data_IF_044051871603
#
_entry.id   IF_044051871603
#
_cell.length_a   1.000
_cell.length_b   1.000
_cell.length_c   1.000
_cell.angle_alpha   90.00
_cell.angle_beta   90.00
_cell.angle_gamma   90.00
#
_symmetry.space_group_name_H-M   'P 1'
#
loop_
_entity.id
_entity.type
_entity.pdbx_description
1 polymer ?
#
# COMPACT_ATOMS: atom_id res chain seq x y z
N UNK A 1 70.17 -4.14 -40.29
CA UNK A 1 69.21 -4.68 -40.27
C UNK A 1 68.16 -5.27 -38.58
N UNK A 2 69.12 -5.64 -38.27
CA UNK A 2 68.73 -6.12 -36.54
C UNK A 2 68.41 -5.07 -35.27
N UNK A 3 68.81 -3.67 -36.11
CA UNK A 3 67.93 -2.59 -35.13
C UNK A 3 67.09 -2.05 -35.50
N UNK A 4 66.52 -2.22 -36.64
CA UNK A 4 64.91 -1.98 -37.37
C UNK A 4 64.13 -2.98 -36.04
N UNK A 5 64.51 -4.22 -36.02
CA UNK A 5 63.21 -5.16 -35.37
C UNK A 5 63.37 -4.64 -33.76
N UNK A 6 64.52 -3.70 -33.06
CA UNK A 6 64.70 -4.15 -32.12
C UNK A 6 63.60 -2.53 -31.61
N UNK A 7 63.47 -1.67 -32.73
CA UNK A 7 62.67 -0.46 -32.47
C UNK A 7 61.31 -0.68 -32.49
N UNK A 8 60.63 -1.52 -33.64
CA UNK A 8 59.48 -2.06 -33.99
C UNK A 8 58.86 -2.97 -32.34
N UNK A 9 59.78 -3.64 -31.89
CA UNK A 9 59.49 -4.55 -30.33
C UNK A 9 58.95 -3.08 -29.38
N UNK A 10 59.91 -2.03 -29.27
CA UNK A 10 59.81 -1.15 -28.19
C UNK A 10 58.54 -0.12 -28.90
N UNK A 11 58.50 -0.20 -29.97
CA UNK A 11 56.82 0.62 -30.26
C UNK A 11 55.96 -0.10 -30.30
N UNK A 12 55.81 -1.34 -30.18
CA UNK A 12 54.30 -2.41 -30.21
C UNK A 12 54.49 -2.21 -28.34
N UNK A 13 55.49 -2.86 -27.45
CA UNK A 13 55.57 -2.60 -26.16
C UNK A 13 54.87 -1.18 -25.31
N UNK A 14 55.17 0.15 -26.13
CA UNK A 14 55.09 1.12 -25.73
C UNK A 14 53.22 1.15 -26.20
N UNK A 15 52.84 0.64 -27.05
CA UNK A 15 51.50 0.61 -27.75
C UNK A 15 50.85 -0.25 -26.52
N UNK A 16 51.12 -1.27 -26.70
CA UNK A 16 50.45 -2.29 -25.09
C UNK A 16 50.52 -1.51 -24.03
N UNK A 17 51.48 -0.83 -23.25
CA UNK A 17 51.51 -0.16 -22.21
C UNK A 17 50.77 1.12 -22.44
N UNK A 18 50.46 2.00 -23.71
CA UNK A 18 49.62 2.96 -23.33
C UNK A 18 48.06 2.49 -23.90
N UNK A 19 48.32 1.63 -24.20
CA UNK A 19 46.58 0.86 -23.84
C UNK A 19 45.70 1.41 -23.15
N UNK A 20 45.26 2.31 -22.75
CA UNK A 20 44.40 2.67 -21.24
C UNK A 20 43.34 1.54 -21.24
N UNK A 21 43.77 1.13 -19.91
CA UNK A 21 42.97 -0.38 -19.34
C UNK A 21 41.77 0.48 -19.22
N UNK A 22 40.44 0.27 -19.53
CA UNK A 22 39.19 0.29 -19.86
C UNK A 22 38.50 0.29 -18.69
N UNK A 23 38.80 0.89 -17.25
CA UNK A 23 38.66 0.75 -16.03
C UNK A 23 38.24 1.96 -15.29
N UNK A 24 38.49 3.05 -15.76
CA UNK A 24 38.30 3.99 -15.27
C UNK A 24 36.90 4.69 -15.74
N UNK A 25 35.82 4.21 -15.92
CA UNK A 25 34.46 4.83 -16.29
C UNK A 25 33.67 3.46 -16.02
N UNK A 26 34.36 2.94 -15.17
CA UNK A 26 32.80 2.02 -14.24
C UNK A 26 32.34 2.59 -12.93
N UNK A 27 33.35 2.99 -12.28
CA UNK A 27 34.00 3.72 -11.10
C UNK A 27 32.89 4.90 -11.15
N UNK A 28 32.96 5.52 -11.96
CA UNK A 28 32.53 6.95 -12.59
C UNK A 28 31.23 6.84 -12.92
N UNK A 29 30.91 5.70 -13.29
CA UNK A 29 29.60 5.31 -13.90
C UNK A 29 28.63 4.63 -12.14
N UNK A 30 29.12 3.78 -11.59
CA UNK A 30 29.04 3.60 -10.48
C UNK A 30 28.35 4.65 -9.60
N UNK A 31 29.25 5.86 -9.64
CA UNK A 31 29.26 7.20 -8.48
C UNK A 31 28.25 7.86 -8.97
N UNK A 32 27.97 8.04 -10.39
CA UNK A 32 26.67 8.72 -10.94
C UNK A 32 25.36 7.85 -10.62
N UNK A 33 25.36 6.83 -10.69
CA UNK A 33 23.79 6.08 -10.28
C UNK A 33 24.03 6.44 -9.05
N UNK A 34 24.78 5.97 -8.02
CA UNK A 34 24.54 6.17 -6.98
C UNK A 34 23.71 7.78 -6.36
N UNK A 35 24.54 8.62 -6.92
CA UNK A 35 24.35 10.09 -6.88
C UNK A 35 22.83 10.23 -7.22
N UNK A 36 22.43 9.65 -8.54
CA UNK A 36 21.31 9.52 -8.97
C UNK A 36 19.84 8.94 -7.88
N UNK A 37 20.38 7.47 -7.45
CA UNK A 37 19.40 6.92 -6.80
C UNK A 37 19.40 7.66 -5.55
N UNK A 38 20.26 8.73 -4.75
CA UNK A 38 20.18 9.20 -3.79
C UNK A 38 19.57 10.71 -3.88
N UNK A 39 19.78 10.94 -4.68
CA UNK A 39 18.90 12.15 -5.24
C UNK A 39 17.39 11.90 -5.42
N UNK A 40 17.31 10.86 -6.07
CA UNK A 40 15.86 10.47 -6.40
C UNK A 40 14.85 9.95 -5.02
N UNK A 41 15.78 9.27 -4.32
CA UNK A 41 15.46 8.75 -2.77
C UNK A 41 14.98 10.47 -1.85
N UNK A 42 16.07 11.67 -2.11
CA UNK A 42 16.07 12.58 -1.59
C UNK A 42 14.71 13.12 -1.96
N UNK A 43 14.23 13.19 -3.49
CA UNK A 43 13.14 14.29 -4.15
C UNK A 43 12.06 13.22 -3.77
N UNK A 44 12.22 12.05 -3.60
CA UNK A 44 10.81 11.28 -3.22
C UNK A 44 10.31 11.43 -1.85
N UNK A 45 11.17 11.27 -0.55
CA UNK A 45 11.41 11.96 0.36
C UNK A 45 10.75 13.37 0.77
N UNK A 46 11.18 14.44 0.15
CA UNK A 46 10.53 15.29 0.47
C UNK A 46 9.30 15.61 -0.04
N UNK A 47 8.43 15.13 -1.12
CA UNK A 47 7.35 14.34 -1.50
C UNK A 47 6.52 14.35 -0.90
N UNK A 48 6.67 13.15 0.31
CA UNK A 48 5.65 12.98 1.54
C UNK A 48 6.21 13.38 2.60
N UNK A 49 7.22 14.21 2.81
CA UNK A 49 7.73 14.89 4.49
C UNK A 49 6.99 16.82 3.44
N UNK A 50 5.93 17.12 2.52
CA UNK A 50 5.90 18.64 2.42
C UNK A 50 5.02 18.86 2.87
N UNK A 51 4.65 19.87 3.55
CA UNK A 51 3.23 20.03 4.33
C UNK A 51 2.18 20.66 3.22
N UNK A 52 2.38 21.31 1.85
CA UNK A 52 1.71 21.18 1.02
C UNK A 52 1.98 20.30 0.05
N UNK A 53 0.21 19.26 -0.32
CA UNK A 53 0.32 18.13 -0.73
C UNK A 53 -0.23 18.87 -2.34
N UNK A 54 -0.27 18.07 -3.91
CA UNK A 54 -0.65 18.71 -4.53
C UNK A 54 -2.08 17.67 -5.29
N UNK A 55 -2.75 19.02 -5.68
CA UNK A 55 -3.53 17.48 -6.08
C UNK A 55 -3.36 16.41 -6.92
N UNK A 56 -2.61 16.36 -7.54
CA UNK A 56 -2.01 14.90 -8.41
C UNK A 56 -1.94 14.24 -7.12
N UNK A 57 -0.81 14.35 -5.74
CA UNK A 57 -0.56 13.90 -4.88
C UNK A 57 -2.00 13.03 -4.09
N UNK A 58 -2.92 14.32 -4.06
CA UNK A 58 -4.40 13.62 -3.13
C UNK A 58 -4.78 12.72 -4.40
N UNK A 59 -4.81 12.94 -5.29
CA UNK A 59 -5.78 11.98 -6.47
C UNK A 59 -4.94 10.38 -6.73
N UNK A 60 -3.41 10.31 -6.04
CA UNK A 60 -2.80 9.07 -5.84
C UNK A 60 -3.27 8.40 -4.50
N UNK A 61 -3.21 9.43 -3.27
CA UNK A 61 -3.73 8.92 -2.03
C UNK A 61 -5.25 8.32 -2.42
N UNK A 62 -5.74 8.66 -3.36
CA UNK A 62 -7.28 8.03 -3.08
C UNK A 62 -7.60 7.00 -3.96
N UNK A 63 -6.68 6.60 -4.72
CA UNK A 63 -6.20 5.33 -5.20
C UNK A 63 -5.55 4.25 -4.65
N UNK A 64 -4.90 5.00 -3.79
CA UNK A 64 -4.29 3.85 -2.23
C UNK A 64 -5.02 3.74 -1.14
N UNK A 65 -5.94 4.67 -1.05
CA UNK A 65 -7.35 4.30 -0.18
C UNK A 65 -8.38 3.05 -0.57
N UNK A 66 -8.42 3.35 -2.25
CA UNK A 66 -9.48 2.02 -2.62
C UNK A 66 -8.80 0.88 -3.36
N UNK A 67 -7.19 0.55 -3.09
CA UNK A 67 -6.70 -0.57 -3.19
C UNK A 67 -6.49 -1.16 -0.97
N UNK A 68 -6.08 0.36 -0.26
CA UNK A 68 -6.46 -0.66 1.38
C UNK A 68 -7.83 -1.06 1.61
N UNK A 69 -9.45 -0.46 0.59
CA UNK A 69 -10.31 -1.02 0.77
C UNK A 69 -10.74 -2.28 0.44
N UNK A 70 -9.63 -2.69 -0.49
CA UNK A 70 -9.82 -3.89 -1.39
C UNK A 70 -9.14 -5.10 -0.67
N UNK A 71 -7.66 -4.72 0.12
CA UNK A 71 -7.02 -5.21 1.28
C UNK A 71 -7.81 -5.65 1.95
N UNK A 72 -8.63 -4.81 2.61
CA UNK A 72 -9.90 -4.81 3.78
C UNK A 72 -10.77 -6.25 3.85
N UNK A 73 -11.25 -6.35 2.14
CA UNK A 73 -12.24 -7.68 1.94
C UNK A 73 -11.34 -8.51 1.81
N UNK A 74 -10.18 -8.77 1.53
CA UNK A 74 -9.23 -9.82 1.21
C UNK A 74 -8.65 -10.46 2.54
N UNK A 75 -8.66 -9.74 3.47
CA UNK A 75 -8.01 -9.91 4.77
C UNK A 75 -9.29 -10.84 5.48
N UNK A 76 -10.73 -9.71 5.45
CA UNK A 76 -11.87 -10.33 5.54
C UNK A 76 -11.99 -11.56 5.32
N UNK A 77 -12.05 -11.64 4.08
CA UNK A 77 -11.72 -13.42 3.41
C UNK A 77 -11.07 -14.15 3.82
N UNK A 78 -9.95 -14.35 4.37
CA UNK A 78 -9.19 -14.61 4.90
C UNK A 78 -9.29 -15.25 6.50
N UNK A 79 -9.96 -13.90 7.55
CA UNK A 79 -10.68 -14.26 8.58
C UNK A 79 -11.81 -14.68 8.63
N UNK A 80 -12.44 -14.87 7.57
CA UNK A 80 -13.71 -15.62 7.85
C UNK A 80 -13.97 -16.83 7.00
N UNK A 81 -12.62 -17.70 6.64
CA UNK A 81 -12.33 -18.87 6.06
C UNK A 81 -11.99 -19.78 7.25
N UNK A 82 -12.63 -20.80 7.51
CA UNK A 82 -12.53 -21.47 9.05
C UNK A 82 -11.71 -22.61 8.25
N UNK A 83 -11.31 -23.32 7.24
CA UNK A 83 -10.65 -24.10 6.64
C UNK A 83 -9.07 -23.64 6.60
N UNK A 84 -9.02 -22.35 6.91
CA UNK A 84 -6.93 -22.09 6.93
C UNK A 84 -6.50 -21.79 8.38
N UNK A 85 -5.78 -22.00 8.75
CA UNK A 85 -5.21 -21.79 10.03
C UNK A 85 -5.34 -21.03 10.95
N UNK A 86 -5.93 -20.76 12.13
CA UNK A 86 -5.97 -19.90 13.14
C UNK A 86 -4.90 -18.67 12.96
N UNK A 87 -3.48 -18.89 13.09
CA UNK A 87 -2.59 -17.99 12.84
C UNK A 87 -2.60 -17.49 11.95
N UNK A 88 -3.07 -17.98 10.33
CA UNK A 88 -2.97 -16.61 9.74
C UNK A 88 -4.59 -16.33 9.28
N UNK A 89 -5.49 -16.51 10.14
CA UNK A 89 -6.55 -15.54 10.54
C UNK A 89 -6.02 -15.15 11.48
N UNK A 90 -5.81 -14.59 12.91
CA UNK A 90 -5.28 -14.10 13.62
C UNK A 90 -4.20 -13.10 12.85
N UNK A 91 -3.48 -13.11 11.91
CA UNK A 91 -2.31 -12.17 11.22
C UNK A 91 -3.20 -11.67 10.23
N UNK A 92 -4.05 -11.71 9.68
CA UNK A 92 -4.75 -11.30 8.79
C UNK A 92 -6.05 -9.69 9.61
N UNK A 93 -6.50 -10.35 10.72
CA UNK A 93 -6.78 -9.12 11.75
C UNK A 93 -5.98 -8.59 12.21
N UNK A 94 -4.76 -8.38 12.85
CA UNK A 94 -3.54 -7.22 12.60
C UNK A 94 -3.30 -6.73 11.56
N UNK A 95 -3.61 -7.14 10.51
CA UNK A 95 -3.54 -6.53 9.17
C UNK A 95 -4.71 -5.76 9.10
N UNK A 96 -5.97 -5.78 9.21
CA UNK A 96 -7.21 -5.09 9.25
C UNK A 96 -7.09 -4.32 9.63
N UNK A 97 -6.43 -4.46 11.42
CA UNK A 97 -6.91 -3.13 12.42
C UNK A 97 -5.90 -1.86 11.62
N UNK A 98 -4.21 -1.92 11.11
CA UNK A 98 -3.99 -1.36 10.10
C UNK A 98 -4.11 -0.58 9.46
N UNK A 99 -5.41 -0.73 8.74
CA UNK A 99 -6.00 -0.26 7.48
C UNK A 99 -7.05 0.77 8.10
N UNK A 100 -7.25 0.61 9.08
CA UNK A 100 -8.38 2.22 9.83
C UNK A 100 -7.49 2.93 11.01
N UNK A 101 -8.59 4.35 10.76
CA UNK A 101 -7.56 4.69 11.92
C UNK A 101 -7.76 4.72 13.44
N UNK A 102 -8.64 3.55 13.44
CA UNK A 102 -9.33 2.99 14.75
C UNK A 102 -9.89 1.75 14.63
N UNK A 103 -9.38 1.33 16.03
CA UNK A 103 -10.68 -0.30 16.42
C UNK A 103 -11.78 0.05 16.65
N UNK A 104 -12.10 1.43 16.94
CA UNK A 104 -13.69 1.94 17.53
C UNK A 104 -14.67 2.08 16.12
N UNK A 105 -14.19 2.13 14.69
CA UNK A 105 -14.85 2.73 13.91
C UNK A 105 -15.91 1.89 13.75
N UNK A 106 -17.55 2.88 13.29
CA UNK A 106 -18.36 2.33 12.99
C UNK A 106 -18.51 1.46 11.60
N UNK A 107 -18.96 0.62 11.55
CA UNK A 107 -19.34 -0.51 10.31
C UNK A 107 -21.01 -0.56 9.93
N UNK A 108 -21.80 -0.62 10.66
CA UNK A 108 -23.24 -0.59 10.46
C UNK A 108 -23.28 -0.89 8.71
N UNK A 109 -22.81 0.20 8.06
CA UNK A 109 -23.08 -0.09 6.30
C UNK A 109 -22.93 -1.98 5.57
N UNK A 110 -21.53 -2.41 6.99
CA UNK A 110 -20.90 -3.03 6.59
C UNK A 110 -21.59 -4.40 7.04
N UNK A 111 -22.15 -3.88 8.50
CA UNK A 111 -22.69 -5.21 8.99
C UNK A 111 -24.47 -5.83 8.51
N UNK A 112 -24.44 -4.68 7.61
CA UNK A 112 -26.36 -4.91 7.00
C UNK A 112 -25.62 -5.87 5.88
N UNK A 113 -24.41 -6.24 5.29
CA UNK A 113 -24.04 -7.24 4.52
C UNK A 113 -24.46 -8.26 5.52
N UNK A 114 -24.22 -8.47 6.77
CA UNK A 114 -23.85 -10.09 6.95
C UNK A 114 -25.03 -10.49 7.85
N UNK A 115 -26.23 -9.40 7.62
CA UNK A 115 -27.12 -9.63 8.08
C UNK A 115 -27.45 -9.82 9.83
N UNK A 116 -26.72 -9.74 10.72
CA UNK A 116 -26.60 -10.02 11.93
C UNK A 116 -26.20 -8.54 12.40
N UNK A 117 -27.15 -8.61 13.98
CA UNK A 117 -27.32 -7.38 14.86
C UNK A 117 -26.63 -7.55 15.58
N UNK A 118 -25.93 -6.34 15.78
CA UNK A 118 -24.59 -6.03 16.52
C UNK A 118 -23.54 -6.04 16.82
N UNK A 119 -22.69 -5.91 15.20
CA UNK A 119 -21.54 -6.04 14.68
C UNK A 119 -21.33 -4.15 14.08
N UNK A 120 -21.68 -3.11 14.88
CA UNK A 120 -21.44 -2.22 14.76
C UNK A 120 -19.85 -1.69 14.72
N UNK A 121 -19.32 -2.67 15.48
CA UNK A 121 -17.34 -1.82 15.51
C UNK A 121 -16.61 -2.89 14.77
N UNK A 122 -16.04 -2.72 14.23
CA UNK A 122 -14.36 -3.16 13.23
C UNK A 122 -14.14 -4.30 14.75
N UNK A 123 -14.04 -4.07 16.00
CA UNK A 123 -13.57 -5.44 17.14
C UNK A 123 -14.49 -6.41 17.08
N UNK A 124 -15.74 -5.96 17.30
CA UNK A 124 -16.52 -6.51 17.51
C UNK A 124 -17.08 -7.96 15.61
N UNK A 125 -17.01 -7.17 14.89
CA UNK A 125 -16.88 -8.03 13.39
C UNK A 125 -15.53 -9.02 13.51
N UNK A 126 -14.70 -8.22 13.89
CA UNK A 126 -13.37 -8.89 13.75
C UNK A 126 -13.31 -10.39 14.93
N UNK A 127 -13.44 -10.26 15.91
CA UNK A 127 -13.40 -11.18 17.05
C UNK A 127 -14.82 -12.49 16.63
N UNK A 128 -15.83 -11.69 16.28
CA UNK A 128 -16.40 -12.94 15.47
C UNK A 128 -16.20 -13.38 14.15
N UNK A 129 -15.59 -13.00 13.55
CA UNK A 129 -15.05 -13.06 11.86
C UNK A 129 -14.14 -14.85 12.43
N UNK A 130 -13.36 -14.09 13.61
CA UNK A 130 -12.06 -15.06 13.97
C UNK A 130 -12.71 -16.63 14.86
N UNK A 131 -13.03 -16.20 15.74
CA UNK A 131 -14.22 -17.27 16.36
C UNK A 131 -15.06 -18.00 15.71
N UNK A 132 -16.47 -17.99 14.94
CA UNK A 132 -17.23 -18.41 13.71
C UNK A 132 -16.72 -18.77 12.84
N UNK A 133 -16.10 -17.93 12.20
CA UNK A 133 -15.97 -17.88 10.94
C UNK A 133 -17.21 -17.01 10.08
N UNK A 134 -16.95 -17.22 8.89
CA UNK A 134 -18.26 -16.56 7.80
C UNK A 134 -18.77 -17.76 6.99
N UNK A 135 -19.84 -17.90 6.38
CA UNK A 135 -20.49 -18.79 5.01
C UNK A 135 -19.98 -18.06 4.09
N UNK A 136 -19.71 -16.66 4.12
CA UNK A 136 -19.19 -15.77 2.40
C UNK A 136 -18.47 -15.26 2.94
N UNK A 137 -17.82 -14.43 1.62
CA UNK A 137 -16.95 -13.37 1.29
C UNK A 137 -17.73 -12.31 0.81
N UNK A 138 -16.63 -11.08 1.01
CA UNK A 138 -17.28 -10.07 0.58
C UNK A 138 -16.51 -9.73 -0.72
N UNK A 139 -16.77 -9.34 -2.00
CA UNK A 139 -15.78 -8.86 -2.91
C UNK A 139 -16.64 -7.44 -3.34
N UNK A 140 -15.63 -6.46 -2.95
CA UNK A 140 -15.72 -4.67 -3.17
C UNK A 140 -15.57 -5.27 -5.40
N UNK A 141 -16.15 -3.84 -5.72
CA UNK A 141 -16.25 -3.53 -6.97
C UNK A 141 -16.50 -2.05 -7.56
N UNK A 142 -16.32 -1.24 -8.39
CA UNK A 142 -17.02 0.26 -8.58
C UNK A 142 -16.45 0.52 -7.54
N UNK A 143 -15.18 0.59 -7.27
CA UNK A 143 -15.10 2.28 -6.43
C UNK A 143 -14.77 3.07 -7.18
N UNK A 144 -15.25 4.53 -6.59
CA UNK A 144 -15.28 5.36 -7.09
C UNK A 144 -15.35 6.61 -6.10
N UNK A 145 -14.39 7.75 -6.31
CA UNK A 145 -14.62 9.01 -4.74
C UNK A 145 -15.63 9.40 -5.82
N UNK A 146 -16.40 9.41 -3.82
CA UNK A 146 -17.48 10.34 -3.61
C UNK A 146 -17.22 11.91 -3.73
N UNK A 147 -16.40 12.34 -2.34
CA UNK A 147 -15.62 13.31 -1.71
C UNK A 147 -14.87 13.01 -2.56
N UNK A 148 -13.88 13.85 -2.96
CA UNK A 148 -12.17 14.31 -2.85
C UNK A 148 -11.53 14.48 -1.54
N UNK A 149 -10.45 14.23 -1.29
CA UNK A 149 -9.81 14.85 -0.22
C UNK A 149 -9.97 16.30 -0.11
N UNK A 150 -10.44 16.93 1.15
CA UNK A 150 -10.55 18.30 1.39
C UNK A 150 -9.40 18.26 3.02
N UNK A 151 -8.75 19.33 3.05
CA UNK A 151 -7.83 19.94 4.13
C UNK A 151 -9.21 19.96 5.31
N UNK A 152 -9.01 19.20 6.68
CA UNK A 152 -9.32 19.46 7.64
C UNK A 152 -8.62 20.37 8.52
N UNK A 153 -7.34 19.98 8.40
CA UNK A 153 -5.98 21.28 9.00
C UNK A 153 -5.00 20.52 8.71
N UNK A 154 -4.14 21.15 9.53
CA UNK A 154 -2.57 20.74 8.88
C UNK A 154 -2.20 19.32 8.79
N UNK A 155 -2.69 18.72 9.91
CA UNK A 155 -1.97 16.93 9.45
C UNK A 155 -3.14 16.20 9.24
N UNK A 156 -4.42 16.66 8.58
CA UNK A 156 -5.41 15.49 8.18
C UNK A 156 -6.50 16.15 6.98
N UNK A 157 -6.53 15.41 5.74
CA UNK A 157 -7.40 15.38 5.04
C UNK A 157 -8.39 14.67 4.87
N UNK A 158 -9.58 14.60 5.01
CA UNK A 158 -11.25 13.83 5.17
C UNK A 158 -11.58 13.60 3.45
N UNK A 159 -11.54 12.83 2.88
CA UNK A 159 -12.78 12.22 1.42
C UNK A 159 -14.01 11.20 2.10
N UNK A 160 -14.09 10.51 0.93
CA UNK A 160 -15.03 9.44 0.50
C UNK A 160 -14.95 8.69 -0.48
N UNK A 161 -15.06 7.56 -0.43
CA UNK A 161 -15.40 6.49 -1.32
C UNK A 161 -16.73 6.02 -1.33
N UNK A 162 -17.47 5.78 -2.29
CA UNK A 162 -18.35 5.02 -2.58
C UNK A 162 -17.90 3.64 -3.49
N UNK A 163 -18.57 2.82 -3.11
CA UNK A 163 -18.11 1.16 -3.62
C UNK A 163 -19.75 0.45 -3.49
N UNK A 164 -19.68 -1.20 -4.51
CA UNK A 164 -20.73 -1.78 -4.59
C UNK A 164 -19.99 -2.79 -3.69
N UNK A 165 -20.27 -3.29 -3.14
CA UNK A 165 -20.19 -4.78 -2.04
C UNK A 165 -21.12 -5.89 -2.65
N UNK A 166 -20.59 -7.03 -2.98
CA UNK A 166 -21.02 -8.30 -3.11
C UNK A 166 -20.71 -9.37 -2.65
N UNK A 167 -21.85 -10.08 -1.91
CA UNK A 167 -21.46 -11.47 -1.10
C UNK A 167 -21.22 -12.35 -2.15
N UNK A 168 -20.08 -13.64 -1.69
CA UNK A 168 -19.69 -14.48 -2.26
C UNK A 168 -19.55 -15.71 -1.52
N UNK A 169 -20.65 -17.07 -1.53
CA UNK A 169 -20.39 -17.83 -0.64
C UNK A 169 -19.28 -18.66 -0.67
N UNK A 170 -18.31 -19.61 0.17
CA UNK A 170 -17.49 -20.15 0.24
C UNK A 170 -17.79 -21.90 -0.41
N UNK A 171 -18.78 -21.87 -0.36
CA UNK A 171 -19.70 -23.16 -0.49
C UNK A 171 -20.77 -23.51 -1.81
N UNK A 172 -20.67 -24.60 -2.30
CA UNK A 172 -22.01 -24.31 -3.99
C UNK A 172 -23.08 -24.30 -3.14
N UNK A 173 -23.37 -24.76 -2.24
CA UNK A 173 -24.55 -24.92 -1.18
C UNK A 173 -25.15 -24.31 -0.93
N UNK A 174 -24.42 -23.00 -0.64
CA UNK A 174 -25.40 -21.78 0.03
C UNK A 174 -26.03 -20.70 -1.04
N UNK A 175 -27.30 -21.17 -0.77
CA UNK A 175 -28.45 -20.62 -1.40
C UNK A 175 -28.28 -18.87 -0.81
N UNK A 176 -27.92 -18.40 -0.19
CA UNK A 176 -27.88 -17.15 0.06
C UNK A 176 -28.03 -15.79 -1.04
N UNK A 177 -28.89 -15.41 -1.40
CA UNK A 177 -29.21 -14.15 -2.56
C UNK A 177 -27.76 -12.99 -2.21
N UNK A 178 -27.35 -13.26 -3.65
CA UNK A 178 -26.42 -12.29 -3.49
C UNK A 178 -26.89 -11.23 -4.05
N UNK A 179 -27.18 -10.15 -3.17
CA UNK A 179 -27.74 -9.05 -3.19
C UNK A 179 -25.96 -7.90 -3.10
N UNK A 180 -26.51 -7.43 -4.61
CA UNK A 180 -25.37 -5.95 -4.38
C UNK A 180 -25.08 -4.89 -3.23
N UNK A 181 -25.14 -4.53 -2.55
CA UNK A 181 -25.59 -2.91 -1.69
C UNK A 181 -24.20 -2.21 -2.26
N UNK A 182 -24.78 -0.83 -2.66
CA UNK A 182 -23.70 0.21 -2.34
C UNK A 182 -23.47 0.83 -1.35
N UNK A 183 -22.30 0.69 -0.45
CA UNK A 183 -22.06 1.36 0.62
C UNK A 183 -21.27 2.73 0.37
N UNK A 184 -20.44 3.67 1.43
CA UNK A 184 -19.58 4.31 1.23
C UNK A 184 -19.00 4.35 2.41
N UNK A 185 -17.17 4.74 2.74
CA UNK A 185 -16.36 4.97 3.25
C UNK A 185 -15.64 5.99 3.71
N UNK A 186 -15.50 6.51 4.98
CA UNK A 186 -14.70 7.37 5.06
C UNK A 186 -13.26 7.26 4.73
N UNK A 187 -12.78 8.24 4.43
CA UNK A 187 -10.86 8.15 4.23
C UNK A 187 -10.23 9.06 4.56
N UNK A 188 -9.18 8.99 5.17
CA UNK A 188 -8.47 9.95 6.06
C UNK A 188 -7.18 9.58 5.51
N UNK A 189 -5.94 10.92 5.24
CA UNK A 189 -4.76 11.16 5.03
C UNK A 189 -3.93 12.32 6.35
N UNK A 190 -3.23 11.15 7.15
CA UNK A 190 -3.24 12.10 8.25
C UNK A 190 -1.59 11.69 8.25
N UNK A 191 -1.11 12.79 8.73
CA UNK A 191 0.45 13.11 8.69
C UNK A 191 0.84 12.47 9.76
N UNK A 192 1.36 11.60 10.11
CA UNK A 192 2.11 10.68 11.21
C UNK A 192 3.24 10.47 11.50
N UNK A 193 3.98 10.31 12.53
CA UNK A 193 5.51 10.04 12.58
C UNK A 193 5.91 8.90 12.41
N UNK A 194 6.82 8.54 11.58
CA UNK A 194 7.36 7.28 11.19
C UNK A 194 9.09 6.80 11.46
N UNK A 195 9.43 5.95 12.31
CA UNK A 195 10.87 5.47 12.63
C UNK A 195 11.75 4.37 11.28
N UNK A 196 12.34 5.30 10.61
CA UNK A 196 12.97 4.48 9.62
C UNK A 196 14.73 4.82 10.26
N UNK A 197 15.20 3.70 10.65
CA UNK A 197 16.45 3.77 11.52
C UNK A 197 16.05 4.43 12.68
N UNK A 198 17.32 4.92 12.99
CA UNK A 198 17.36 6.20 13.79
C UNK A 198 16.87 7.55 13.53
N UNK A 199 16.38 7.69 12.41
CA UNK A 199 15.86 8.83 12.28
C UNK A 199 13.94 8.44 12.46
N UNK A 200 13.09 9.89 12.52
CA UNK A 200 11.79 9.85 12.18
C UNK A 200 11.53 11.01 11.61
N UNK A 201 10.48 10.60 10.78
CA UNK A 201 9.58 11.69 10.01
C UNK A 201 8.64 11.43 9.63
N UNK A 202 7.89 12.90 9.72
CA UNK A 202 6.59 13.06 9.75
C UNK A 202 5.75 12.82 8.22
N UNK A 203 5.12 11.62 8.04
CA UNK A 203 4.97 10.82 6.40
C UNK A 203 3.56 11.19 6.47
N UNK A 204 2.51 11.23 5.11
CA UNK A 204 1.15 10.95 4.65
C UNK A 204 1.03 10.11 4.88
N UNK A 205 -0.19 9.59 5.37
CA UNK A 205 -0.45 7.56 5.54
C UNK A 205 -1.87 7.56 5.07
N UNK A 206 -2.58 7.19 4.37
CA UNK A 206 -4.05 7.06 4.32
C UNK A 206 -4.15 5.75 5.47
N UNK A 207 -5.67 5.84 5.80
CA UNK A 207 -6.67 5.24 6.73
C UNK A 207 -7.63 5.40 6.13
N UNK A 208 -8.74 4.18 6.38
CA UNK A 208 -10.18 3.80 5.95
C UNK A 208 -10.96 4.37 7.21
N UNK A 209 -11.58 4.78 7.07
CA UNK A 209 -12.84 4.82 8.38
C UNK A 209 -14.07 4.41 8.33
N UNK A 210 -15.24 4.92 8.79
CA UNK A 210 -16.74 4.74 8.67
C UNK A 210 -16.97 3.89 7.51
N UNK A 211 -17.99 3.21 7.78
CA UNK A 211 -18.91 2.37 6.47
C UNK A 211 -20.32 2.22 6.77
N UNK A 212 -20.72 3.32 5.63
CA UNK A 212 -22.28 3.52 6.09
C UNK A 212 -22.66 2.99 4.48
#
# INVERSE_FOLDING_TARGET
MKWIKYIWILIMIYLVCTARTCNEDEGAAASREEQYIMALKDSVKHVFMSDSLSDQLLRAFEISAAEKLNDFADYMKIISDTTLDLRFRQKATELVRNLFIDSNIDLRGWSRVYNVIGFNTLEQLLERSLLEGNSFWTQISQIAVNSPYTCENDSAFIGNLSFNCRRIPFGINDTLETGTEKLMINIYLLKKLKSYGDEQFRVWEVYLGEIN
#
